data_IF_066920724662
#
_entry.id   IF_066920724662
#
_cell.length_a   1.000
_cell.length_b   1.000
_cell.length_c   1.000
_cell.angle_alpha   90.00
_cell.angle_beta   90.00
_cell.angle_gamma   90.00
#
_symmetry.space_group_name_H-M   'P 1'
#
loop_
_entity.id
_entity.type
_entity.pdbx_description
1 polymer ?
#
# COMPACT_ATOMS: atom_id res chain seq x y z
N UNK A 1 -0.69 -55.54 -30.22
CA UNK A 1 0.42 -56.47 -29.56
C UNK A 1 0.65 -55.35 -27.88
N UNK A 2 0.05 -55.83 -26.68
CA UNK A 2 0.29 -55.81 -25.49
C UNK A 2 -0.54 -54.32 -24.90
N UNK A 3 -0.97 -54.72 -24.03
CA UNK A 3 -2.14 -53.88 -23.36
C UNK A 3 -1.59 -53.90 -21.51
N UNK A 4 -1.74 -53.21 -20.90
CA UNK A 4 -1.68 -52.74 -20.06
C UNK A 4 -2.29 -51.58 -19.17
N UNK A 5 -3.73 -51.40 -19.03
CA UNK A 5 -4.23 -52.15 -17.44
C UNK A 5 -4.12 -51.77 -16.68
N UNK A 6 -5.01 -50.52 -15.71
CA UNK A 6 -5.48 -50.54 -14.53
C UNK A 6 -4.16 -50.46 -13.17
N UNK A 7 -5.26 -48.93 -12.92
CA UNK A 7 -5.10 -48.81 -11.47
C UNK A 7 -5.50 -47.31 -10.91
N UNK A 8 -7.32 -47.23 -10.29
CA UNK A 8 -7.47 -46.39 -9.53
C UNK A 8 -7.62 -46.75 -8.03
N UNK A 9 -8.23 -45.77 -7.29
CA UNK A 9 -7.26 -45.83 -5.83
C UNK A 9 -8.11 -46.66 -4.98
N UNK A 10 -7.25 -46.61 -3.67
CA UNK A 10 -7.98 -47.53 -2.80
C UNK A 10 -8.30 -46.14 -1.22
N UNK A 11 -9.74 -46.34 -1.34
CA UNK A 11 -10.51 -45.72 0.01
C UNK A 11 -10.78 -47.20 0.84
N UNK A 12 -10.66 -46.87 2.27
CA UNK A 12 -11.70 -47.65 3.30
C UNK A 12 -11.20 -48.52 4.06
N UNK A 13 -11.60 -48.04 5.75
CA UNK A 13 -11.34 -49.35 6.98
C UNK A 13 -10.33 -48.67 8.32
N UNK A 14 -10.85 -47.93 8.72
CA UNK A 14 -11.92 -47.61 10.13
C UNK A 14 -11.69 -48.72 11.31
N UNK A 15 -11.27 -47.81 12.80
CA UNK A 15 -11.90 -48.51 13.68
C UNK A 15 -11.11 -49.04 14.74
N UNK A 16 -10.36 -48.85 15.76
CA UNK A 16 -10.86 -48.52 17.52
C UNK A 16 -9.77 -47.84 18.14
N UNK A 17 -10.45 -46.45 19.01
CA UNK A 17 -10.66 -46.26 20.17
C UNK A 17 -10.43 -47.15 21.28
N UNK A 18 -9.21 -46.47 22.09
CA UNK A 18 -9.80 -46.55 23.69
C UNK A 18 -9.42 -45.08 24.52
N UNK A 19 -10.16 -45.13 25.59
CA UNK A 19 -10.71 -44.00 26.00
C UNK A 19 -9.60 -44.01 27.66
N UNK A 20 -9.02 -42.68 28.24
CA UNK A 20 -9.05 -42.46 29.42
C UNK A 20 -8.72 -41.04 29.51
N UNK A 21 -10.15 -40.02 29.63
CA UNK A 21 -10.60 -38.96 31.02
C UNK A 21 -9.49 -38.85 32.22
N UNK A 22 -9.16 -37.56 32.64
CA UNK A 22 -9.95 -36.70 33.44
C UNK A 22 -9.56 -35.31 32.87
N UNK A 23 -10.41 -34.19 33.10
CA UNK A 23 -11.49 -33.87 33.88
C UNK A 23 -10.73 -32.52 35.09
N UNK A 24 -11.78 -31.42 34.63
CA UNK A 24 -11.75 -29.73 34.97
C UNK A 24 -12.00 -29.08 34.49
N UNK A 25 -13.54 -28.57 34.20
CA UNK A 25 -15.04 -28.02 35.18
C UNK A 25 -13.99 -26.72 35.87
N UNK A 26 -14.34 -25.59 34.99
CA UNK A 26 -15.55 -25.00 35.75
C UNK A 26 -16.34 -23.65 35.04
N UNK A 27 -17.52 -23.77 34.23
CA UNK A 27 -19.14 -23.68 34.51
C UNK A 27 -18.87 -21.67 34.70
N UNK A 28 -19.92 -21.11 33.80
CA UNK A 28 -21.61 -20.87 33.63
C UNK A 28 -21.40 -20.43 32.26
N UNK A 29 -22.36 -20.63 31.24
CA UNK A 29 -24.08 -20.27 31.34
C UNK A 29 -25.04 -19.17 30.97
N UNK A 30 -25.61 -18.96 30.39
CA UNK A 30 -26.93 -18.57 30.22
C UNK A 30 -26.91 -17.25 30.25
N UNK A 31 -28.06 -16.71 29.75
CA UNK A 31 -29.12 -16.95 28.68
C UNK A 31 -29.77 -15.40 28.07
N UNK A 32 -30.06 -15.09 26.83
CA UNK A 32 -31.00 -13.99 26.29
C UNK A 32 -32.36 -14.13 26.74
N UNK A 33 -33.06 -12.70 26.44
CA UNK A 33 -34.42 -12.45 26.48
C UNK A 33 -34.61 -11.39 25.86
N UNK A 34 -35.86 -10.88 25.69
CA UNK A 34 -36.06 -9.98 24.70
C UNK A 34 -36.99 -8.35 25.39
N UNK A 35 -37.24 -7.57 24.64
CA UNK A 35 -38.86 -6.71 25.06
C UNK A 35 -38.73 -5.42 25.81
N UNK A 36 -38.62 -4.45 24.91
CA UNK A 36 -39.70 -3.41 25.17
C UNK A 36 -39.94 -2.06 26.39
N UNK A 37 -40.15 -0.94 25.77
CA UNK A 37 -40.94 -0.35 26.57
C UNK A 37 -41.07 -0.05 28.22
N UNK A 38 -40.34 1.22 28.60
CA UNK A 38 -41.42 2.65 29.07
C UNK A 38 -40.83 3.54 29.61
N UNK A 39 -41.46 4.82 28.86
CA UNK A 39 -40.73 6.43 29.45
C UNK A 39 -40.49 6.84 30.58
N UNK A 40 -39.95 7.98 30.82
CA UNK A 40 -39.35 8.61 31.69
C UNK A 40 -41.12 9.44 32.62
N UNK A 41 -40.41 10.02 33.64
CA UNK A 41 -40.45 11.08 34.02
C UNK A 41 -39.37 12.10 35.14
N UNK A 42 -38.83 13.11 34.69
CA UNK A 42 -38.83 14.41 35.86
C UNK A 42 -37.80 14.60 37.02
N UNK A 43 -37.46 15.39 37.48
CA UNK A 43 -37.33 16.15 38.65
C UNK A 43 -36.31 15.64 39.46
N UNK A 44 -35.51 16.81 40.18
CA UNK A 44 -35.08 16.99 41.41
C UNK A 44 -33.40 17.74 41.84
N UNK A 45 -33.42 19.17 41.54
CA UNK A 45 -32.34 19.65 42.20
C UNK A 45 -30.85 19.81 42.23
N UNK A 46 -30.21 20.59 41.40
CA UNK A 46 -29.50 21.81 42.22
C UNK A 46 -28.90 21.80 43.29
N UNK A 47 -27.32 21.72 42.90
CA UNK A 47 -26.73 22.57 44.56
C UNK A 47 -25.53 22.78 43.94
N UNK A 48 -25.53 24.28 43.60
CA UNK A 48 -23.98 25.10 43.90
C UNK A 48 -23.32 24.79 45.27
N UNK A 49 -21.90 24.89 44.73
CA UNK A 49 -21.26 25.47 45.67
C UNK A 49 -19.50 26.07 45.14
N UNK A 50 -19.22 27.18 45.07
CA UNK A 50 -17.71 27.91 44.70
C UNK A 50 -17.25 27.57 45.81
N UNK A 51 -15.70 27.63 44.99
CA UNK A 51 -14.57 28.28 45.34
C UNK A 51 -13.50 27.71 44.53
N UNK A 52 -12.95 28.77 43.54
CA UNK A 52 -12.03 29.69 43.75
C UNK A 52 -10.57 29.82 44.85
N UNK A 53 -9.48 29.05 44.04
CA UNK A 53 -8.21 29.91 44.57
C UNK A 53 -7.69 30.21 42.89
N UNK A 54 -6.74 31.51 43.06
CA UNK A 54 -5.86 32.05 41.59
C UNK A 54 -4.71 32.42 42.23
N UNK A 55 -3.61 32.63 41.49
CA UNK A 55 -2.45 32.94 41.61
C UNK A 55 -1.91 33.16 40.13
N UNK A 56 -1.42 33.60 39.19
CA UNK A 56 -0.13 34.97 39.96
C UNK A 56 0.56 35.21 38.90
N UNK A 57 1.09 35.84 37.89
CA UNK A 57 1.66 36.06 37.07
C UNK A 57 3.54 35.92 37.78
N UNK A 58 4.43 36.34 36.63
CA UNK A 58 5.17 37.29 36.04
C UNK A 58 6.51 36.52 35.55
N UNK A 59 6.50 37.15 34.17
CA UNK A 59 7.78 37.95 33.58
C UNK A 59 9.24 37.64 33.93
N UNK A 60 10.38 36.97 32.66
CA UNK A 60 11.52 37.17 32.97
C UNK A 60 12.35 36.37 31.50
N UNK A 61 12.86 37.35 30.60
CA UNK A 61 13.38 37.68 29.52
C UNK A 61 15.42 37.59 30.25
N UNK A 62 15.62 36.54 29.42
CA UNK A 62 17.18 37.20 28.73
C UNK A 62 17.94 36.20 28.35
N UNK A 63 18.35 36.14 27.55
CA UNK A 63 19.58 35.76 26.47
C UNK A 63 20.24 34.78 26.27
N UNK A 64 20.29 33.68 24.96
CA UNK A 64 21.44 33.40 24.31
C UNK A 64 22.79 33.77 24.77
N UNK A 65 23.84 32.40 25.30
CA UNK A 65 25.33 32.53 24.67
C UNK A 65 25.48 30.81 25.49
N UNK A 66 26.67 30.65 24.13
CA UNK A 66 27.47 29.46 23.71
C UNK A 66 27.79 28.64 25.25
N UNK A 67 28.26 27.24 25.05
CA UNK A 67 29.53 26.62 24.71
C UNK A 67 29.46 26.13 26.41
N UNK A 68 29.71 24.70 26.67
CA UNK A 68 30.89 23.72 27.54
C UNK A 68 30.04 22.64 27.83
N UNK A 69 31.44 22.22 26.80
CA UNK A 69 31.41 20.83 26.77
C UNK A 69 31.60 20.05 27.99
N UNK A 70 31.03 18.87 28.81
CA UNK A 70 31.53 18.28 29.92
C UNK A 70 31.59 16.51 29.43
N UNK A 71 32.56 15.72 29.09
CA UNK A 71 32.18 14.20 28.93
C UNK A 71 31.99 13.49 30.37
N UNK A 72 31.83 12.32 30.14
CA UNK A 72 30.91 11.24 31.01
C UNK A 72 29.85 10.78 31.26
N UNK A 73 29.55 9.87 30.08
CA UNK A 73 29.27 8.16 29.89
C UNK A 73 28.47 7.48 30.31
N UNK A 74 27.40 7.17 29.88
CA UNK A 74 27.00 5.57 29.70
C UNK A 74 26.69 5.09 28.14
N UNK A 75 26.98 4.36 27.53
CA UNK A 75 26.45 3.90 26.07
C UNK A 75 25.37 3.25 26.26
N UNK A 76 24.11 3.65 26.10
CA UNK A 76 22.94 2.84 25.41
C UNK A 76 23.30 2.46 23.99
N UNK A 77 23.30 1.20 23.46
CA UNK A 77 23.63 0.24 22.14
C UNK A 77 22.90 1.53 21.36
N UNK A 78 23.44 1.27 20.26
CA UNK A 78 23.29 2.47 18.70
C UNK A 78 22.32 1.71 17.87
N UNK A 79 20.75 2.73 18.04
CA UNK A 79 20.47 2.30 17.39
C UNK A 79 21.02 3.04 15.38
N UNK A 80 21.00 2.21 14.74
CA UNK A 80 21.81 2.28 13.40
C UNK A 80 21.05 3.98 13.20
N UNK A 81 22.14 4.71 12.82
CA UNK A 81 21.95 6.45 12.04
C UNK A 81 21.34 5.81 10.50
N UNK A 82 20.39 5.84 10.11
CA UNK A 82 19.81 5.75 8.89
C UNK A 82 19.68 7.16 8.22
N UNK A 83 20.71 7.10 7.30
CA UNK A 83 20.59 8.27 5.76
C UNK A 83 19.13 7.90 5.08
N UNK A 84 17.85 9.08 5.84
CA UNK A 84 17.15 9.41 5.06
C UNK A 84 17.39 10.48 4.15
N UNK A 85 17.69 10.61 3.09
CA UNK A 85 17.53 11.70 2.30
C UNK A 85 16.00 11.76 1.20
N UNK A 86 16.16 13.37 1.75
CA UNK A 86 14.72 13.95 0.33
C UNK A 86 15.43 13.90 -0.73
N UNK A 87 15.27 13.16 -1.93
CA UNK A 87 15.51 13.61 -3.33
C UNK A 87 14.27 14.54 -3.70
N UNK A 88 14.93 16.16 -3.31
CA UNK A 88 13.90 17.38 -3.74
C UNK A 88 14.59 17.67 -4.92
N UNK A 89 13.45 17.57 -6.29
CA UNK A 89 14.16 17.71 -7.54
C UNK A 89 13.66 19.21 -7.63
N UNK A 90 14.15 20.05 -8.11
CA UNK A 90 13.92 21.88 -8.44
C UNK A 90 13.54 21.96 -10.15
N UNK A 91 11.89 22.40 -9.53
CA UNK A 91 11.66 23.18 -10.70
C UNK A 91 11.03 22.59 -11.92
N UNK A 92 9.96 23.40 -12.12
CA UNK A 92 9.30 23.55 -13.78
C UNK A 92 9.43 22.34 -14.66
N UNK A 93 8.60 21.02 -14.59
CA UNK A 93 8.10 19.89 -15.56
C UNK A 93 7.14 20.72 -16.39
N UNK A 94 6.92 20.52 -18.21
CA UNK A 94 6.48 20.74 -18.80
C UNK A 94 4.86 20.45 -18.77
N UNK A 95 3.42 21.19 -18.83
CA UNK A 95 2.28 21.08 -18.70
C UNK A 95 2.13 20.26 -20.08
N UNK A 96 2.39 18.69 -20.15
CA UNK A 96 2.48 18.25 -21.69
C UNK A 96 2.26 16.22 -21.40
N UNK A 97 1.92 15.75 -22.56
CA UNK A 97 1.66 14.42 -22.41
C UNK A 97 3.14 13.41 -21.88
N UNK A 98 3.67 13.77 -20.56
CA UNK A 98 4.73 12.83 -20.63
C UNK A 98 4.60 11.94 -19.21
N UNK A 99 5.70 11.50 -18.92
CA UNK A 99 6.28 11.04 -17.45
C UNK A 99 6.26 12.10 -16.51
N UNK A 100 5.98 12.62 -15.09
CA UNK A 100 5.98 12.92 -14.17
C UNK A 100 7.07 12.79 -13.61
N UNK A 101 7.56 13.93 -12.75
CA UNK A 101 8.57 13.55 -11.54
C UNK A 101 7.59 12.70 -10.47
N UNK A 102 8.19 11.78 -9.35
CA UNK A 102 7.63 10.74 -8.84
C UNK A 102 8.55 11.57 -7.39
N UNK A 103 7.97 12.06 -6.29
CA UNK A 103 8.53 11.87 -4.65
C UNK A 103 9.02 10.67 -4.36
N UNK A 104 9.95 10.24 -3.95
CA UNK A 104 10.40 9.38 -2.98
C UNK A 104 11.16 10.00 -1.69
N UNK A 105 11.41 8.54 -1.27
CA UNK A 105 12.26 7.91 -0.16
C UNK A 105 13.26 7.35 -0.22
N UNK A 106 14.71 7.11 0.14
CA UNK A 106 15.53 6.24 0.04
C UNK A 106 15.71 5.52 1.21
N UNK A 107 16.10 4.66 1.31
CA UNK A 107 16.43 3.53 3.01
C UNK A 107 17.35 3.10 2.41
N UNK A 108 19.11 3.20 2.92
CA UNK A 108 20.23 2.37 2.85
C UNK A 108 20.89 1.45 3.51
N UNK A 109 21.03 0.21 3.68
CA UNK A 109 21.20 -0.58 4.95
C UNK A 109 22.38 0.12 5.28
N UNK A 110 22.48 -0.31 6.48
CA UNK A 110 23.93 0.03 7.76
C UNK A 110 25.22 -0.22 7.29
N UNK A 111 25.31 -1.41 5.97
CA UNK A 111 26.14 -1.90 6.13
C UNK A 111 26.96 -2.05 4.53
N UNK A 112 26.33 -0.73 3.65
CA UNK A 112 26.89 -0.85 2.38
C UNK A 112 28.16 -0.51 2.17
N UNK A 113 29.39 -1.43 1.21
CA UNK A 113 30.02 -1.08 1.29
C UNK A 113 29.93 0.16 0.04
N UNK A 114 31.01 0.79 -0.03
CA UNK A 114 30.93 1.81 -1.41
C UNK A 114 30.45 1.50 -2.70
N UNK A 115 29.99 0.01 -2.82
CA UNK A 115 29.41 -0.69 -3.68
C UNK A 115 27.84 -0.49 -3.33
N UNK A 116 27.29 -0.01 -4.41
CA UNK A 116 26.01 0.35 -3.86
C UNK A 116 25.83 -1.47 -4.14
N UNK A 117 24.09 -2.19 -3.64
CA UNK A 117 23.95 -3.63 -3.70
C UNK A 117 23.29 -3.80 -5.04
N UNK A 118 23.63 -4.49 -5.60
CA UNK A 118 22.54 -4.51 -7.14
C UNK A 118 21.43 -5.33 -6.40
N UNK A 119 20.88 -4.97 -7.49
CA UNK A 119 19.31 -4.99 -7.59
C UNK A 119 18.26 -4.24 -6.38
N UNK A 120 17.79 -2.87 -6.43
CA UNK A 120 17.44 -2.01 -5.38
C UNK A 120 16.13 -2.48 -5.67
N UNK A 121 15.42 -2.34 -4.32
CA UNK A 121 13.67 -2.57 -4.28
C UNK A 121 12.82 -1.18 -3.93
N UNK A 122 12.32 -1.48 -5.04
CA UNK A 122 10.89 0.45 -5.49
C UNK A 122 9.39 -0.59 -4.91
N UNK A 123 8.63 0.26 -4.19
CA UNK A 123 7.73 0.20 -3.13
C UNK A 123 6.72 1.12 -3.91
N UNK A 124 5.68 0.88 -4.50
CA UNK A 124 4.15 1.27 -4.37
C UNK A 124 3.07 1.03 -3.91
N UNK A 125 2.97 2.31 -3.04
CA UNK A 125 1.34 2.12 -2.76
C UNK A 125 0.17 1.86 -3.47
N UNK A 126 -0.69 1.39 -2.69
CA UNK A 126 -2.35 1.30 -3.17
C UNK A 126 -2.93 2.75 -2.89
N UNK A 127 -4.08 3.19 -3.79
CA UNK A 127 -5.30 4.30 -3.92
C UNK A 127 -5.43 4.81 -2.42
N UNK A 128 -5.56 6.06 -2.53
CA UNK A 128 -4.98 6.85 -1.52
C UNK A 128 -3.91 6.63 -0.47
N UNK A 129 -3.39 5.90 -0.59
CA UNK A 129 -1.83 5.85 -0.39
C UNK A 129 -0.56 6.67 -0.81
N UNK A 130 0.62 6.79 0.45
CA UNK A 130 1.72 7.57 0.13
C UNK A 130 2.77 6.77 0.31
N UNK A 131 3.96 7.10 -0.08
CA UNK A 131 5.44 6.60 0.27
C UNK A 131 5.69 6.53 2.44
N UNK A 132 4.93 7.75 2.96
CA UNK A 132 4.87 7.56 3.99
C UNK A 132 4.42 6.54 4.85
N UNK A 133 2.93 5.45 4.18
CA UNK A 133 2.41 4.36 4.79
C UNK A 133 4.01 3.57 4.60
N UNK A 134 4.87 3.07 3.85
CA UNK A 134 5.49 2.03 3.86
C UNK A 134 7.33 2.30 4.43
N UNK A 135 6.95 3.27 5.23
CA UNK A 135 8.67 3.86 5.83
C UNK A 135 9.01 2.70 6.78
N UNK A 136 8.08 2.41 7.85
CA UNK A 136 8.99 1.53 8.92
C UNK A 136 8.94 -0.07 8.20
N UNK A 137 8.08 -0.58 7.01
CA UNK A 137 8.47 -1.64 6.55
C UNK A 137 9.69 -1.32 5.39
N UNK A 138 9.65 -0.03 4.96
CA UNK A 138 11.12 -0.52 3.78
C UNK A 138 12.35 -0.43 4.55
N UNK A 139 12.55 0.25 5.76
CA UNK A 139 13.66 0.39 6.58
C UNK A 139 13.71 -1.18 7.40
N UNK A 140 12.77 -2.17 7.81
CA UNK A 140 12.86 -3.98 8.16
C UNK A 140 14.02 -4.46 6.53
N UNK A 141 12.93 -3.95 5.51
CA UNK A 141 13.28 -4.49 4.23
C UNK A 141 14.85 -4.50 3.90
N UNK A 142 15.18 -3.01 4.25
CA UNK A 142 16.81 -2.81 3.66
C UNK A 142 17.20 -3.06 4.66
N UNK A 143 17.05 -3.45 6.18
CA UNK A 143 18.06 -4.37 7.15
C UNK A 143 18.22 -5.74 6.57
N UNK A 144 17.30 -6.03 6.62
CA UNK A 144 16.58 -8.04 6.36
C UNK A 144 17.74 -8.02 5.24
N UNK A 145 17.39 -7.64 3.63
CA UNK A 145 17.82 -8.02 2.43
C UNK A 145 18.88 -7.57 2.27
N UNK A 146 19.53 -6.17 3.07
CA UNK A 146 21.06 -5.84 2.63
C UNK A 146 21.14 -4.83 1.51
N UNK A 147 19.51 -4.11 1.06
CA UNK A 147 19.51 -3.80 -0.57
C UNK A 147 18.64 -2.31 -0.12
N UNK A 148 19.03 -1.55 -0.85
CA UNK A 148 18.78 0.43 -1.00
C UNK A 148 16.98 0.20 -1.25
N UNK A 149 16.29 0.42 -0.61
CA UNK A 149 14.84 0.45 -0.89
C UNK A 149 14.24 1.97 -0.89
N UNK A 150 13.61 2.40 -2.12
CA UNK A 150 12.89 3.33 -2.12
C UNK A 150 11.25 3.22 -2.44
N UNK A 151 10.54 4.03 -1.53
CA UNK A 151 9.24 4.32 -1.62
C UNK A 151 8.99 5.38 -2.79
N UNK A 152 8.07 5.21 -3.48
CA UNK A 152 7.40 6.07 -4.39
C UNK A 152 6.25 6.89 -4.00
N UNK A 153 5.71 8.14 -3.93
CA UNK A 153 4.33 8.34 -4.29
C UNK A 153 4.28 8.41 -5.69
N UNK A 154 3.22 7.61 -5.95
CA UNK A 154 2.23 7.69 -7.51
C UNK A 154 1.65 9.10 -7.80
N UNK A 155 1.86 9.60 -9.04
CA UNK A 155 1.07 10.32 -9.72
C UNK A 155 -0.36 10.96 -9.01
N UNK A 156 -1.14 12.08 -8.66
CA UNK A 156 -2.14 12.30 -7.63
C UNK A 156 -2.22 11.62 -6.29
N UNK A 157 -0.99 11.22 -5.74
CA UNK A 157 -0.99 10.72 -4.68
C UNK A 157 0.55 11.47 -3.67
N UNK A 158 0.34 11.35 -2.44
CA UNK A 158 1.26 12.26 -1.72
C UNK A 158 1.88 13.42 -2.13
N UNK A 159 3.43 13.36 -2.15
CA UNK A 159 3.66 14.59 -2.57
C UNK A 159 3.66 14.93 -4.27
N UNK A 160 3.70 13.86 -4.91
CA UNK A 160 3.67 13.81 -5.89
C UNK A 160 2.93 14.39 -7.15
N UNK A 161 3.26 15.38 -8.35
CA UNK A 161 2.33 15.83 -9.04
C UNK A 161 1.16 15.78 -9.24
N UNK A 162 -0.03 16.58 -9.01
CA UNK A 162 -1.65 16.42 -9.99
C UNK A 162 -1.40 16.26 -11.17
N UNK A 163 -2.03 15.43 -11.90
CA UNK A 163 -2.32 15.26 -13.25
C UNK A 163 -3.92 15.35 -13.17
N UNK A 164 -4.29 16.05 -13.64
CA UNK A 164 -5.90 16.05 -14.09
C UNK A 164 -6.12 15.62 -15.56
N UNK A 165 -7.21 14.93 -15.34
CA UNK A 165 -7.76 14.22 -16.62
C UNK A 165 -7.92 12.63 -16.46
N UNK A 166 -7.63 12.09 -17.89
CA UNK A 166 -7.39 10.64 -17.48
C UNK A 166 -6.24 10.00 -17.42
N UNK A 167 -5.91 8.70 -16.86
CA UNK A 167 -4.95 8.17 -15.97
C UNK A 167 -4.89 6.89 -16.43
N UNK A 168 -4.39 5.96 -17.34
CA UNK A 168 -3.90 4.63 -17.21
C UNK A 168 -2.81 4.32 -17.14
N UNK A 169 -3.17 3.15 -16.41
CA UNK A 169 -1.90 2.17 -15.67
C UNK A 169 -0.94 2.39 -16.38
N UNK A 170 -0.35 2.87 -18.04
CA UNK A 170 0.76 2.85 -19.04
C UNK A 170 1.33 4.21 -18.46
N UNK A 171 -0.03 5.14 -17.93
CA UNK A 171 0.99 6.82 -17.66
C UNK A 171 1.74 6.26 -16.16
N UNK A 172 1.21 5.82 -15.33
CA UNK A 172 1.52 5.36 -13.93
C UNK A 172 2.85 4.43 -14.10
N UNK A 173 2.69 3.81 -15.09
CA UNK A 173 4.39 3.04 -15.34
C UNK A 173 5.29 3.49 -15.68
N UNK A 174 5.04 4.59 -16.81
CA UNK A 174 5.73 5.80 -17.42
C UNK A 174 6.64 6.61 -16.33
N UNK A 175 5.76 6.67 -15.49
CA UNK A 175 6.85 7.25 -14.22
C UNK A 175 7.87 6.54 -13.49
N UNK A 176 7.39 5.58 -13.02
CA UNK A 176 8.01 4.73 -12.24
C UNK A 176 9.30 4.37 -13.04
N UNK A 177 8.79 3.61 -14.53
CA UNK A 177 10.20 3.54 -15.33
C UNK A 177 10.80 5.36 -15.54
N UNK A 178 10.39 5.99 -15.80
CA UNK A 178 10.98 7.53 -15.89
C UNK A 178 11.94 7.71 -14.45
N UNK A 179 11.23 7.62 -13.03
CA UNK A 179 12.05 7.24 -12.39
C UNK A 179 13.17 6.56 -11.90
N UNK A 180 13.15 5.14 -12.52
CA UNK A 180 14.22 4.59 -12.31
C UNK A 180 15.10 4.70 -13.51
N UNK A 181 14.97 5.50 -14.60
CA UNK A 181 15.93 5.71 -15.59
C UNK A 181 16.97 6.94 -15.03
N UNK A 182 16.25 8.26 -14.18
CA UNK A 182 16.75 8.79 -13.98
C UNK A 182 17.50 9.41 -12.90
N UNK A 183 17.49 7.53 -11.89
CA UNK A 183 18.47 7.37 -10.93
C UNK A 183 19.19 6.51 -11.39
N UNK A 184 19.08 6.03 -12.32
CA UNK A 184 20.06 4.71 -13.23
C UNK A 184 20.41 3.32 -12.56
N UNK A 185 18.88 3.39 -12.07
CA UNK A 185 18.23 2.04 -11.30
C UNK A 185 18.81 0.78 -12.64
N UNK A 186 18.50 -0.04 -12.61
CA UNK A 186 18.54 -1.27 -12.94
C UNK A 186 18.51 -2.85 -12.02
N UNK A 187 17.86 -3.49 -12.54
CA UNK A 187 17.39 -5.08 -11.86
C UNK A 187 16.54 -4.70 -10.94
N UNK A 188 15.81 -4.00 -10.72
CA UNK A 188 14.85 -3.89 -9.58
C UNK A 188 14.15 -5.10 -9.49
N UNK A 189 14.11 -4.78 -7.71
CA UNK A 189 12.54 -5.80 -7.13
C UNK A 189 11.59 -5.00 -7.08
N UNK A 190 10.59 -5.34 -7.99
CA UNK A 190 9.43 -3.78 -7.71
C UNK A 190 8.10 -4.53 -7.06
N UNK A 191 7.80 -4.06 -5.88
CA UNK A 191 6.67 -4.21 -4.87
C UNK A 191 5.85 -3.49 -5.33
N UNK A 192 4.30 -3.45 -5.35
CA UNK A 192 2.85 -3.06 -5.43
C UNK A 192 1.98 -3.26 -4.88
N UNK A 193 1.22 -2.72 -3.77
CA UNK A 193 0.09 -2.88 -3.36
C UNK A 193 -0.93 -2.16 -3.93
N UNK A 194 -2.28 -3.23 -4.35
CA UNK A 194 -3.76 -2.78 -4.77
C UNK A 194 -3.01 -2.45 -6.44
N UNK A 195 -3.72 -0.75 -6.52
CA UNK A 195 -3.04 0.04 -7.43
C UNK A 195 -2.32 -0.16 -8.01
N UNK A 196 -1.43 0.13 -7.04
CA UNK A 196 0.31 -0.08 -6.99
C UNK A 196 0.92 -1.10 -7.82
N UNK A 197 -0.03 -2.60 -7.30
CA UNK A 197 0.78 -3.36 -7.63
C UNK A 197 0.09 -3.95 -9.41
N UNK A 198 -1.19 -3.15 -9.70
CA UNK A 198 -1.45 -2.89 -11.02
C UNK A 198 -0.25 -2.30 -12.24
N UNK A 199 0.03 -1.00 -10.94
CA UNK A 199 1.21 -0.63 -12.01
C UNK A 199 2.35 -1.08 -12.01
N UNK A 200 2.69 -2.19 -11.42
CA UNK A 200 4.24 -2.54 -11.32
C UNK A 200 3.76 -3.89 -11.96
N UNK A 201 2.56 -4.36 -12.28
CA UNK A 201 2.17 -5.12 -13.25
C UNK A 201 2.86 -4.72 -14.81
N UNK A 202 2.22 -3.82 -14.76
CA UNK A 202 1.70 -2.80 -16.00
C UNK A 202 2.70 -2.13 -16.64
N UNK A 203 4.22 -2.03 -15.73
CA UNK A 203 5.57 -1.95 -16.05
C UNK A 203 6.30 -2.87 -16.40
N UNK A 204 5.85 -4.45 -15.64
CA UNK A 204 6.84 -5.52 -15.55
C UNK A 204 6.50 -6.32 -17.71
N UNK A 205 5.09 -5.97 -17.83
CA UNK A 205 4.48 -6.44 -19.11
C UNK A 205 4.98 -5.36 -20.07
N UNK A 206 4.80 -3.94 -20.07
CA UNK A 206 5.28 -3.13 -20.74
C UNK A 206 7.14 -3.44 -21.51
N UNK A 207 7.81 -3.68 -20.04
CA UNK A 207 9.26 -4.09 -20.64
C UNK A 207 9.33 -4.82 -21.21
N UNK A 208 8.36 -6.00 -20.97
CA UNK A 208 8.18 -7.36 -22.05
C UNK A 208 8.01 -7.38 -23.55
N UNK A 209 7.00 -6.64 -23.87
CA UNK A 209 6.64 -6.26 -25.25
C UNK A 209 7.54 -5.24 -26.00
N UNK A 210 8.50 -4.91 -25.09
CA UNK A 210 9.75 -3.48 -26.03
C UNK A 210 10.45 -4.83 -26.32
N UNK A 211 10.75 -5.63 -26.37
CA UNK A 211 12.14 -6.55 -26.38
C UNK A 211 11.72 -8.06 -26.58
N UNK A 212 11.42 -8.51 -27.95
CA UNK A 212 10.69 -9.85 -27.92
C UNK A 212 12.27 -10.54 -28.66
N UNK A 213 13.18 -10.00 -28.56
CA UNK A 213 14.24 -10.91 -29.18
C UNK A 213 14.91 -11.57 -27.84
N UNK A 214 14.74 -11.78 -26.83
CA UNK A 214 15.46 -12.18 -25.72
C UNK A 214 16.29 -11.61 -24.73
N UNK A 215 16.81 -10.54 -25.05
CA UNK A 215 17.81 -9.64 -24.79
C UNK A 215 17.02 -8.55 -23.66
N UNK A 216 15.72 -8.94 -22.51
CA UNK A 216 15.16 -8.94 -21.78
C UNK A 216 15.38 -7.68 -20.67
N UNK A 217 14.41 -6.67 -20.80
CA UNK A 217 14.71 -5.07 -20.47
C UNK A 217 15.17 -5.87 -19.11
N UNK A 218 16.62 -4.89 -18.59
CA UNK A 218 17.15 -4.39 -17.53
C UNK A 218 16.88 -4.16 -16.51
N UNK A 219 15.67 -3.72 -16.45
CA UNK A 219 14.38 -2.87 -15.87
C UNK A 219 14.22 -3.31 -14.45
N UNK A 220 13.40 -4.55 -14.74
CA UNK A 220 12.73 -5.29 -13.41
C UNK A 220 13.43 -6.35 -13.26
N UNK A 221 14.23 -7.37 -12.23
CA UNK A 221 14.33 -8.66 -12.09
C UNK A 221 13.64 -8.86 -11.13
N UNK A 222 12.39 -9.26 -10.76
CA UNK A 222 11.73 -9.38 -9.76
C UNK A 222 10.24 -8.66 -9.51
N UNK A 223 9.24 -9.01 -9.76
CA UNK A 223 8.01 -8.61 -8.98
C UNK A 223 7.33 -9.41 -8.03
N UNK A 224 6.92 -8.54 -7.11
CA UNK A 224 5.82 -8.41 -5.85
C UNK A 224 4.48 -7.83 -6.17
N UNK A 225 3.27 -8.67 -6.21
CA UNK A 225 1.97 -7.91 -6.35
C UNK A 225 1.27 -8.11 -5.00
N UNK A 226 1.27 -7.58 -4.29
CA UNK A 226 0.29 -7.56 -2.91
C UNK A 226 -1.38 -7.00 -3.11
N UNK A 227 -1.93 -8.41 -2.81
CA UNK A 227 -2.84 -8.34 -2.51
C UNK A 227 -3.85 -7.79 -3.91
N UNK A 228 -3.00 -7.96 -5.30
CA UNK A 228 -4.24 -7.75 -6.33
C UNK A 228 -3.82 -8.71 -7.43
N UNK A 229 -4.87 -8.90 -8.66
CA UNK A 229 -4.39 -9.85 -9.81
C UNK A 229 -4.59 -8.61 -11.25
N UNK A 230 -3.97 -8.79 -12.35
CA UNK A 230 -4.30 -8.51 -13.33
C UNK A 230 -5.69 -8.50 -13.79
N UNK A 231 -6.36 -8.71 -13.02
CA UNK A 231 -8.10 -8.85 -14.13
C UNK A 231 -8.78 -6.95 -14.21
N UNK A 232 -9.34 -6.79 -14.70
CA UNK A 232 -10.09 -5.71 -15.19
C UNK A 232 -11.47 -5.86 -14.46
N UNK A 233 -11.92 -5.07 -13.34
CA UNK A 233 -13.35 -5.30 -12.78
C UNK A 233 -13.91 -3.91 -12.16
N UNK A 234 -15.22 -3.32 -11.41
CA UNK A 234 -15.46 -2.41 -10.76
C UNK A 234 -15.02 -2.64 -10.08
N UNK A 235 -14.49 -1.27 -8.96
CA UNK A 235 -14.20 -0.70 -8.14
C UNK A 235 -15.33 -1.49 -6.79
N UNK A 236 -14.95 -1.21 -5.75
CA UNK A 236 -15.90 -1.09 -4.54
C UNK A 236 -16.45 0.68 -4.12
N UNK A 237 -17.64 0.48 -4.25
CA UNK A 237 -18.16 1.68 -3.71
C UNK A 237 -18.12 2.09 -2.89
N UNK A 238 -17.02 1.72 -1.86
CA UNK A 238 -16.65 2.07 -0.30
C UNK A 238 -15.70 3.42 -1.18
N UNK A 239 -14.75 3.56 -2.40
CA UNK A 239 -13.69 4.25 -2.39
C UNK A 239 -14.98 5.86 -2.80
N UNK A 240 -15.82 6.08 -3.41
CA UNK A 240 -16.50 6.84 -3.45
C UNK A 240 -17.23 7.06 -2.60
N UNK A 241 -17.16 6.80 -1.46
CA UNK A 241 -17.97 7.08 0.03
C UNK A 241 -16.63 7.93 0.87
N UNK A 242 -15.44 7.56 0.79
CA UNK A 242 -14.21 8.01 0.96
C UNK A 242 -14.00 9.35 0.27
N UNK A 243 -14.28 8.95 -0.64
CA UNK A 243 -14.11 10.86 -1.74
C UNK A 243 -15.02 11.63 -1.17
N UNK A 244 -16.27 11.75 -0.69
CA UNK A 244 -17.16 12.07 0.11
C UNK A 244 -16.82 12.71 1.42
N UNK A 245 -16.29 11.86 2.03
CA UNK A 245 -15.52 12.42 4.01
C UNK A 245 -14.94 13.54 3.11
N UNK A 246 -13.56 12.87 2.19
CA UNK A 246 -12.51 14.32 1.74
C UNK A 246 -13.39 15.55 1.18
N UNK A 247 -14.43 15.56 0.62
CA UNK A 247 -15.19 16.22 0.46
C UNK A 247 -15.46 16.86 1.68
N UNK A 248 -16.31 16.83 2.25
CA UNK A 248 -16.75 17.10 3.49
C UNK A 248 -15.40 17.62 4.38
N UNK A 249 -14.57 17.17 4.82
CA UNK A 249 -13.12 17.87 4.99
C UNK A 249 -12.76 18.95 4.98
N UNK A 250 -12.42 19.12 2.67
CA UNK A 250 -12.15 20.07 2.13
C UNK A 250 -12.97 21.34 2.55
N UNK A 251 -14.77 20.98 2.34
CA UNK A 251 -15.78 22.29 2.59
C UNK A 251 -15.62 23.10 3.55
N UNK A 252 -14.72 23.02 4.78
CA UNK A 252 -15.04 23.65 5.67
C UNK A 252 -13.14 23.48 6.56
N UNK A 253 -12.90 24.70 7.27
CA UNK A 253 -11.67 24.92 7.77
C UNK A 253 -12.01 24.32 9.40
N UNK A 254 -11.02 23.20 8.99
CA UNK A 254 -10.95 21.98 9.97
C UNK A 254 -9.32 22.08 10.84
N UNK A 255 -9.83 22.24 12.48
CA UNK A 255 -8.52 22.91 13.06
C UNK A 255 -7.91 21.60 13.45
N UNK A 256 -8.38 20.09 13.43
CA UNK A 256 -6.97 19.49 14.06
C UNK A 256 -7.52 17.87 13.39
N UNK A 257 -6.67 17.09 13.59
CA UNK A 257 -7.19 15.90 12.62
C UNK A 257 -7.73 15.07 13.75
N UNK A 258 -8.35 15.56 14.63
CA UNK A 258 -9.26 14.94 15.88
C UNK A 258 -10.92 15.13 15.47
N UNK A 259 -11.07 16.47 14.75
CA UNK A 259 -12.23 16.65 13.86
C UNK A 259 -12.26 16.24 12.54
N UNK A 260 -11.36 16.26 12.25
CA UNK A 260 -11.21 15.34 10.83
C UNK A 260 -12.06 14.18 10.88
N UNK A 261 -11.02 13.44 12.31
CA UNK A 261 -11.41 11.94 11.98
C UNK A 261 -13.36 11.49 12.86
N UNK A 262 -13.13 12.72 13.50
CA UNK A 262 -14.90 13.07 13.62
C UNK A 262 -15.94 12.72 12.22
N UNK A 263 -15.42 13.83 11.74
CA UNK A 263 -16.19 13.70 9.82
C UNK A 263 -16.07 12.60 9.42
N UNK A 264 -14.63 11.29 9.54
CA UNK A 264 -14.75 10.64 8.46
C UNK A 264 -16.00 9.59 9.63
N UNK A 265 -15.94 9.30 10.83
CA UNK A 265 -16.53 8.47 11.22
C UNK A 265 -18.49 8.24 10.80
N UNK A 266 -18.56 8.97 9.71
CA UNK A 266 -19.78 8.94 8.84
C UNK A 266 -19.78 8.30 7.97
N UNK A 267 -18.14 8.36 6.96
CA UNK A 267 -17.64 7.47 6.38
C UNK A 267 -17.42 6.22 6.34
N UNK A 268 -16.26 6.09 7.48
CA UNK A 268 -16.03 4.96 7.62
C UNK A 268 -15.72 4.09 9.26
N UNK A 269 -16.33 3.15 9.22
CA UNK A 269 -16.46 3.17 10.89
C UNK A 269 -15.08 2.30 11.62
N UNK A 270 -14.27 1.45 10.55
CA UNK A 270 -13.32 1.14 10.87
C UNK A 270 -12.02 2.42 11.34
N UNK A 271 -11.54 2.09 12.59
CA UNK A 271 -10.87 3.38 13.10
C UNK A 271 -9.54 3.22 12.33
N UNK A 272 -8.84 2.05 11.72
CA UNK A 272 -7.80 1.39 11.43
C UNK A 272 -7.84 2.17 9.47
N UNK A 273 -8.73 2.20 9.03
CA UNK A 273 -9.11 2.54 7.34
C UNK A 273 -8.91 4.19 7.73
N UNK A 274 -9.86 4.76 8.64
CA UNK A 274 -9.79 6.27 9.37
C UNK A 274 -8.36 6.78 9.23
N UNK A 275 -7.51 6.18 10.07
CA UNK A 275 -6.39 6.57 10.52
C UNK A 275 -5.16 6.42 9.36
N UNK A 276 -5.33 5.69 8.51
CA UNK A 276 -4.69 5.83 7.15
C UNK A 276 -5.85 6.69 6.40
N UNK A 277 -6.36 7.13 5.77
CA UNK A 277 -7.24 7.96 4.97
C UNK A 277 -6.78 9.08 5.33
N UNK A 278 -6.70 9.47 7.02
CA UNK A 278 -6.68 11.10 7.33
C UNK A 278 -4.74 11.10 7.30
N UNK A 279 -3.97 9.77 7.03
CA UNK A 279 -2.46 10.42 6.40
C UNK A 279 -2.47 11.38 5.18
N UNK A 280 -3.48 11.45 4.75
CA UNK A 280 -3.60 12.72 3.29
C UNK A 280 -3.85 13.81 4.62
N UNK A 281 -4.47 14.12 5.34
CA UNK A 281 -4.24 15.21 6.20
C UNK A 281 -3.17 16.37 5.76
N UNK A 282 -3.04 17.41 5.45
CA UNK A 282 -1.89 18.23 5.48
C UNK A 282 -2.34 19.48 6.28
N UNK A 283 -1.40 20.04 7.05
CA UNK A 283 -1.69 21.65 7.49
C UNK A 283 -0.74 22.44 6.41
N UNK A 284 -2.23 23.45 6.61
CA UNK A 284 -2.37 24.60 5.83
C UNK A 284 -2.00 26.06 6.76
N UNK A 285 -0.88 26.45 6.26
CA UNK A 285 -0.82 27.67 7.41
C UNK A 285 -1.65 28.63 6.38
N UNK A 286 -2.24 30.04 6.72
CA UNK A 286 -2.96 30.72 6.15
C UNK A 286 -1.69 32.03 5.74
N UNK A 287 -1.60 32.43 4.45
CA UNK A 287 -0.96 33.91 4.04
C UNK A 287 -2.07 34.43 4.57
N UNK A 288 -2.26 35.50 5.77
CA UNK A 288 -3.03 36.50 5.86
C UNK A 288 -2.19 37.51 5.70
N UNK A 289 -2.09 38.39 5.32
CA UNK A 289 -1.36 39.85 4.53
C UNK A 289 -0.85 40.61 6.46
N UNK A 290 -0.93 40.11 7.53
CA UNK A 290 -0.71 40.35 8.79
C UNK A 290 -0.48 38.79 9.33
N UNK A 291 -0.03 37.69 8.94
CA UNK A 291 0.29 36.95 9.90
C UNK A 291 -0.83 36.25 10.81
N UNK A 292 -2.27 36.50 11.18
CA UNK A 292 -3.11 36.18 11.55
C UNK A 292 -3.86 34.95 11.25
N UNK A 293 -3.48 34.17 10.43
CA UNK A 293 -4.41 32.90 10.44
C UNK A 293 -4.15 31.81 11.01
N UNK A 294 -5.72 31.53 11.95
CA UNK A 294 -5.34 29.96 12.27
C UNK A 294 -4.73 29.07 11.59
N UNK A 295 -4.52 28.48 11.79
CA UNK A 295 -3.67 27.14 10.86
C UNK A 295 -4.95 25.81 11.12
N UNK A 296 -5.40 25.65 9.60
CA UNK A 296 -6.02 24.65 9.14
C UNK A 296 -5.71 23.12 8.45
N UNK A 297 -6.18 22.07 8.33
CA UNK A 297 -5.89 21.17 7.66
C UNK A 297 -7.04 20.48 6.37
N UNK A 298 -6.38 19.99 5.27
CA UNK A 298 -7.10 19.99 3.68
C UNK A 298 -6.57 18.56 3.67
N UNK A 299 -7.22 18.14 2.50
CA UNK A 299 -6.98 16.74 2.08
C UNK A 299 -5.55 17.01 1.23
N UNK A 300 -4.64 16.43 1.06
CA UNK A 300 -3.74 16.90 -0.36
C UNK A 300 -4.15 15.93 -1.01
N UNK A 301 -4.68 15.02 -1.55
CA UNK A 301 -4.82 14.30 -2.47
C UNK A 301 -5.99 15.42 -3.35
N UNK A 302 -5.72 15.23 -4.46
CA UNK A 302 -6.69 16.53 -5.74
C UNK A 302 -7.88 15.51 -6.17
N UNK A 303 -9.09 15.71 -4.57
CA UNK A 303 -10.16 14.66 -4.94
C UNK A 303 -11.25 15.00 -5.91
N UNK A 304 -11.09 15.82 -6.46
CA UNK A 304 -11.82 15.60 -7.78
C UNK A 304 -10.81 15.02 -9.65
N UNK A 305 -9.81 14.83 -9.59
CA UNK A 305 -9.43 14.19 -9.91
C UNK A 305 -9.40 12.56 -9.92
N UNK A 306 -9.38 12.43 -8.88
CA UNK A 306 -9.47 10.77 -8.26
C UNK A 306 -11.15 10.45 -8.26
N UNK A 307 -12.18 11.19 -7.86
CA UNK A 307 -13.11 11.20 -8.24
C UNK A 307 -13.32 10.30 -9.53
N UNK A 308 -12.87 11.45 -10.21
CA UNK A 308 -13.18 11.31 -12.30
C UNK A 308 -12.95 9.90 -12.50
N UNK A 309 -11.70 9.70 -12.08
CA UNK A 309 -10.78 8.05 -12.41
C UNK A 309 -11.45 6.97 -11.65
N UNK A 310 -12.37 7.36 -10.39
CA UNK A 310 -13.06 5.84 -9.78
C UNK A 310 -14.40 6.12 -10.93
N UNK A 311 -14.74 7.22 -11.20
CA UNK A 311 -16.38 7.03 -11.97
C UNK A 311 -16.41 6.79 -13.03
N UNK A 312 -15.22 6.47 -13.45
CA UNK A 312 -14.71 5.92 -14.94
C UNK A 312 -13.91 4.74 -14.75
N UNK A 313 -14.39 4.33 -13.56
CA UNK A 313 -13.73 3.23 -13.00
C UNK A 313 -11.74 2.51 -13.64
N UNK A 314 -11.59 4.05 -13.77
CA UNK A 314 -10.18 3.79 -14.43
C UNK A 314 -8.77 3.17 -13.07
N UNK A 315 -9.46 2.76 -12.02
CA UNK A 315 -8.79 2.32 -10.93
C UNK A 315 -9.15 1.06 -11.13
N UNK A 316 -9.91 0.25 -11.77
CA UNK A 316 -10.22 -0.92 -11.68
C UNK A 316 -9.91 -1.42 -13.26
N UNK A 317 -9.49 -0.90 -13.67
CA UNK A 317 -9.01 -1.58 -15.36
C UNK A 317 -7.69 -2.06 -15.45
N UNK A 318 -6.64 -2.80 -16.46
CA UNK A 318 -5.74 -2.99 -16.44
C UNK A 318 -5.43 -3.08 -18.04
N UNK A 319 -4.60 -2.71 -18.73
CA UNK A 319 -3.78 -1.98 -19.90
C UNK A 319 -3.50 -3.45 -20.87
N UNK A 320 -3.63 -4.60 -20.46
CA UNK A 320 -3.47 -5.27 -21.51
C UNK A 320 -4.48 -6.72 -21.41
N UNK A 321 -4.81 -6.74 -22.07
CA UNK A 321 -5.78 -8.06 -23.03
C UNK A 321 -5.04 -9.50 -22.79
N UNK A 322 -5.97 -10.40 -22.09
CA UNK A 322 -5.36 -11.80 -21.32
C UNK A 322 -4.92 -12.47 -22.37
N UNK A 323 -3.64 -13.12 -22.37
CA UNK A 323 -2.79 -13.84 -23.11
C UNK A 323 -3.58 -15.18 -23.16
N UNK A 324 -4.12 -15.50 -24.78
CA UNK A 324 -4.96 -16.64 -25.05
C UNK A 324 -3.80 -17.26 -25.07
N UNK A 325 -3.78 -18.99 -25.26
CA UNK A 325 -2.63 -19.88 -25.38
C UNK A 325 -2.89 -20.02 -26.90
N UNK A 326 -1.46 -20.26 -27.51
CA UNK A 326 -1.31 -20.57 -29.00
C UNK A 326 -2.04 -21.28 -29.08
N UNK A 327 -2.92 -21.72 -30.13
CA UNK A 327 -3.52 -22.58 -31.11
C UNK A 327 -2.72 -23.89 -31.51
N UNK A 328 -2.63 -25.33 -31.33
CA UNK A 328 -2.60 -26.05 -31.40
C UNK A 328 -1.79 -26.08 -33.03
N UNK A 329 -0.71 -27.07 -32.92
CA UNK A 329 -0.06 -26.68 -34.11
C UNK A 329 -0.97 -27.14 -35.38
N UNK A 330 -1.28 -27.03 -36.57
CA UNK A 330 -2.61 -27.11 -37.11
C UNK A 330 -3.77 -26.65 -37.52
N UNK A 331 -4.15 -25.85 -36.09
CA UNK A 331 -5.08 -24.88 -36.32
C UNK A 331 -4.89 -23.43 -37.04
N UNK A 332 -5.53 -23.80 -38.43
CA UNK A 332 -6.30 -22.96 -39.40
C UNK A 332 -6.53 -21.13 -38.78
N UNK A 333 -6.02 -20.46 -38.00
CA UNK A 333 -6.51 -18.95 -38.07
C UNK A 333 -5.82 -18.18 -38.68
N UNK A 334 -5.90 -17.43 -39.93
CA UNK A 334 -5.82 -16.80 -40.79
C UNK A 334 -5.86 -14.86 -40.22
N UNK A 335 -6.16 -15.18 -38.92
CA UNK A 335 -5.95 -13.55 -38.21
C UNK A 335 -4.96 -13.51 -37.72
N UNK A 336 -4.05 -12.23 -37.01
CA UNK A 336 -2.83 -12.14 -37.14
C UNK A 336 -3.16 -11.90 -35.30
N UNK A 337 -3.16 -12.87 -34.83
CA UNK A 337 -3.74 -12.43 -32.98
C UNK A 337 -2.90 -11.41 -32.39
N UNK A 338 -3.01 -10.31 -31.52
CA UNK A 338 -1.74 -9.37 -31.28
C UNK A 338 -0.88 -10.27 -30.20
N UNK A 339 0.05 -10.06 -30.26
CA UNK A 339 1.24 -10.55 -29.63
C UNK A 339 0.66 -10.40 -28.33
N UNK A 340 0.74 -12.30 -27.93
CA UNK A 340 0.23 -12.22 -26.39
C UNK A 340 1.69 -12.33 -25.12
N UNK A 341 1.50 -10.79 -24.75
CA UNK A 341 2.81 -10.03 -23.79
C UNK A 341 2.51 -11.09 -22.15
N UNK A 342 3.65 -11.86 -22.25
CA UNK A 342 3.98 -12.35 -20.73
C UNK A 342 5.30 -12.16 -20.23
N UNK A 343 5.11 -12.25 -18.84
CA UNK A 343 6.37 -11.91 -18.15
C UNK A 343 7.05 -13.14 -17.73
N UNK A 344 8.38 -13.24 -18.01
CA UNK A 344 8.83 -14.63 -17.29
C UNK A 344 9.84 -14.39 -16.45
N UNK A 345 10.18 -13.42 -15.74
CA UNK A 345 11.01 -13.10 -14.84
C UNK A 345 9.83 -13.77 -13.09
N UNK A 346 10.84 -14.24 -12.17
CA UNK A 346 10.04 -14.51 -11.13
C UNK A 346 8.78 -13.40 -10.46
N UNK A 347 8.03 -13.76 -10.42
CA UNK A 347 6.94 -12.74 -9.23
C UNK A 347 6.16 -13.35 -8.16
N UNK A 348 6.08 -12.63 -7.71
CA UNK A 348 5.46 -13.22 -6.12
C UNK A 348 4.07 -12.57 -5.92
N UNK A 349 2.70 -13.38 -5.84
CA UNK A 349 1.91 -12.76 -5.43
C UNK A 349 1.74 -13.07 -3.85
N UNK A 350 1.38 -11.92 -3.00
CA UNK A 350 0.94 -12.18 -1.94
C UNK A 350 -0.76 -11.82 -1.50
N UNK A 351 -1.37 -12.95 -1.13
CA UNK A 351 -2.66 -12.62 -0.96
C UNK A 351 -3.54 -12.98 0.43
N UNK A 352 -3.99 -11.46 0.53
CA UNK A 352 -5.00 -12.09 1.85
C UNK A 352 -6.26 -12.93 1.51
N UNK A 353 -6.09 -13.76 3.02
CA UNK A 353 -6.77 -15.00 2.60
C UNK A 353 -8.54 -14.23 2.94
N UNK A 354 -8.85 -13.63 3.61
CA UNK A 354 -10.53 -12.64 3.78
C UNK A 354 -10.38 -11.72 2.48
N UNK A 355 -9.35 -11.61 1.75
CA UNK A 355 -9.72 -10.70 0.61
C UNK A 355 -10.00 -11.12 -0.38
N UNK A 356 -10.99 -10.29 -1.15
CA UNK A 356 -11.68 -10.72 -2.46
C UNK A 356 -10.85 -10.26 -3.93
N UNK A 357 -10.20 -9.37 -3.28
CA UNK A 357 -8.86 -9.04 -4.74
C UNK A 357 -8.28 -10.05 -5.69
N UNK A 358 -7.60 -10.98 -4.89
CA UNK A 358 -7.29 -11.86 -5.53
C UNK A 358 -8.11 -13.23 -5.35
N UNK A 359 -9.09 -13.76 -6.22
CA UNK A 359 -10.03 -15.09 -6.09
C UNK A 359 -10.09 -16.22 -7.20
N UNK A 360 -10.53 -17.16 -7.13
CA UNK A 360 -10.55 -18.30 -7.97
C UNK A 360 -10.69 -18.32 -9.37
N UNK A 361 -11.51 -16.94 -9.55
CA UNK A 361 -11.25 -16.73 -11.09
C UNK A 361 -10.69 -15.59 -11.31
N UNK A 362 -9.77 -15.19 -10.55
CA UNK A 362 -9.31 -14.23 -11.12
C UNK A 362 -7.65 -14.72 -11.53
N UNK A 363 -7.18 -16.07 -10.59
CA UNK A 363 -5.98 -16.39 -10.72
C UNK A 363 -5.62 -17.29 -11.72
N UNK A 364 -6.60 -17.56 -12.79
CA UNK A 364 -5.99 -17.72 -14.04
C UNK A 364 -5.61 -16.76 -14.70
N UNK A 365 -5.96 -15.16 -14.46
CA UNK A 365 -5.25 -14.78 -15.26
C UNK A 365 -3.94 -14.17 -14.80
N UNK A 366 -3.59 -14.13 -13.53
CA UNK A 366 -2.17 -14.37 -12.77
C UNK A 366 -1.23 -15.03 -13.63
N UNK A 367 -1.73 -16.13 -14.17
CA UNK A 367 -0.82 -17.39 -14.50
C UNK A 367 -0.94 -17.25 -16.45
N UNK A 368 -1.72 -16.23 -16.89
CA UNK A 368 -1.64 -15.94 -17.86
C UNK A 368 -0.87 -15.35 -18.59
N UNK A 369 -0.31 -14.12 -17.28
CA UNK A 369 0.80 -12.89 -18.01
C UNK A 369 1.71 -13.21 -16.72
N UNK A 370 1.66 -14.10 -16.02
CA UNK A 370 3.12 -14.30 -15.37
C UNK A 370 3.31 -15.51 -15.34
N UNK A 371 4.17 -16.05 -16.54
CA UNK A 371 4.93 -17.60 -16.86
C UNK A 371 5.49 -17.87 -15.10
N UNK A 372 6.50 -17.50 -14.32
CA UNK A 372 6.98 -17.64 -13.26
C UNK A 372 6.01 -17.43 -12.02
N UNK A 373 4.88 -17.20 -12.04
CA UNK A 373 4.49 -16.79 -10.61
C UNK A 373 4.65 -17.87 -9.25
N UNK A 374 4.01 -17.38 -8.25
CA UNK A 374 4.09 -17.97 -7.24
C UNK A 374 2.95 -17.58 -6.12
N UNK A 375 2.13 -17.65 -5.89
CA UNK A 375 0.83 -17.19 -4.72
C UNK A 375 1.08 -17.79 -3.24
N UNK A 376 1.57 -16.55 -2.69
CA UNK A 376 1.20 -16.86 -0.81
C UNK A 376 0.19 -16.32 -0.50
N UNK A 377 -0.37 -17.19 0.70
CA UNK A 377 -1.85 -16.37 1.02
C UNK A 377 -1.18 -16.59 2.50
N UNK A 378 -1.70 -15.29 3.22
CA UNK A 378 -1.50 -15.11 4.70
C UNK A 378 -2.74 -14.42 5.22
N UNK A 379 -3.16 -15.25 6.35
CA UNK A 379 -4.52 -14.61 6.95
C UNK A 379 -4.42 -13.02 7.55
N UNK A 380 -4.69 -12.55 6.59
CA UNK A 380 -4.87 -10.92 6.77
C UNK A 380 -6.63 -10.96 5.75
N UNK A 381 -6.94 -9.71 6.11
CA UNK A 381 -7.83 -8.80 4.46
C UNK A 381 -6.68 -8.25 3.62
N UNK A 382 -7.17 -7.15 3.08
CA UNK A 382 -6.78 -6.32 2.08
C UNK A 382 -4.97 -5.64 2.40
N UNK A 383 -5.39 -5.52 3.42
CA UNK A 383 -4.02 -5.15 4.21
C UNK A 383 -2.87 -5.51 4.81
N UNK A 384 -2.60 -6.66 3.87
CA UNK A 384 -1.72 -7.80 4.39
C UNK A 384 -0.77 -6.94 4.88
N UNK A 385 0.30 -6.57 4.13
CA UNK A 385 1.46 -5.24 5.12
C UNK A 385 1.34 -4.59 6.44
N UNK A 386 0.21 -4.36 6.48
CA UNK A 386 -0.14 -3.71 8.13
C UNK A 386 -0.74 -4.59 9.17
N UNK A 387 -1.53 -5.82 8.57
CA UNK A 387 -2.15 -6.79 9.79
C UNK A 387 -1.30 -7.66 10.18
N UNK A 388 -0.15 -8.11 8.79
CA UNK A 388 0.99 -9.24 9.33
C UNK A 388 2.33 -8.80 8.72
N UNK A 389 2.65 -7.21 9.38
CA UNK A 389 3.90 -7.06 9.07
C UNK A 389 5.15 -7.93 9.16
N UNK A 390 5.26 -8.57 9.79
CA UNK A 390 6.40 -9.11 9.88
C UNK A 390 6.73 -10.99 9.11
N UNK A 391 5.53 -11.50 9.18
CA UNK A 391 4.94 -12.51 7.66
C UNK A 391 5.33 -12.33 6.55
N UNK A 392 4.73 -10.84 6.60
CA UNK A 392 4.75 -9.91 4.81
C UNK A 392 6.24 -9.80 4.64
N UNK A 393 6.95 -9.10 5.72
CA UNK A 393 7.84 -8.75 5.40
C UNK A 393 9.58 -10.65 5.26
N UNK A 394 9.00 -11.50 6.25
CA UNK A 394 9.57 -12.45 6.29
C UNK A 394 9.52 -13.50 4.30
N UNK A 395 8.12 -13.36 4.31
CA UNK A 395 7.63 -13.66 3.07
C UNK A 395 8.65 -12.83 1.77
N UNK A 396 8.80 -11.68 1.39
CA UNK A 396 9.55 -11.14 0.87
C UNK A 396 11.05 -11.03 0.85
N UNK A 397 11.54 -11.05 1.80
CA UNK A 397 12.65 -11.08 1.85
C UNK A 397 13.49 -12.94 1.72
N UNK A 398 12.51 -13.93 1.81
CA UNK A 398 12.83 -15.23 0.81
C UNK A 398 12.80 -15.09 -0.53
N UNK A 399 11.79 -14.86 -1.26
CA UNK A 399 11.67 -14.40 -2.41
C UNK A 399 12.97 -13.43 -2.98
N UNK A 400 13.14 -12.28 -1.80
CA UNK A 400 14.20 -11.76 -2.84
C UNK A 400 16.08 -12.59 -2.69
N UNK A 401 15.40 -13.26 -2.15
CA UNK A 401 17.15 -13.84 -1.75
C UNK A 401 17.11 -15.47 -2.20
N UNK A 402 16.27 -15.74 -2.86
CA UNK A 402 15.77 -16.96 -4.02
C UNK A 402 17.39 -16.32 -5.46
N UNK A 403 17.56 -17.52 -5.82
CA UNK A 403 18.21 -17.34 -6.64
C UNK A 403 17.88 -16.95 -8.00
#
# INVERSE_FOLDING_TARGET
MRIDMVGKPVVGGTLRRTLNTQAASINHRWCGLTSARTEAPSSWKQRDYHNRASFGSDIGHLKLKSFIRRKNDIPTQGQPFYVTTRLASSSSSPSGPGPILLESEKFVPPQSSDHEPHSPIIILHGLFGSKQNWRSLAKRLSQATQKTVFTLDLRNHGESQATPGFTSYLDYSSDVKHFMRTNNLKDVILIGHSMGGKVAMSLALSESSSNPNGEGSDLIKKLVAVDISPAKGPISKSFQVYIDGFKEINSRPVSSRKEADEILTKYEPDLGRRQFLLTNLKKVERDGAEGQGTPHYEIRLPVEVLEAQLASNQVGDFPFEIPVSEPAPGSASTQSQPPSVRFHKPSLFIKGARSKYINKYNIPTIAAFFMNHRLVVLDTDHWVHAEKPNEFIQTVVDFVKEE
#
